data_IF_189558233339
#
_entry.id   IF_189558233339
#
_cell.length_a   1.000
_cell.length_b   1.000
_cell.length_c   1.000
_cell.angle_alpha   90.00
_cell.angle_beta   90.00
_cell.angle_gamma   90.00
#
_symmetry.space_group_name_H-M   'P 1'
#
loop_
_entity.id
_entity.type
_entity.pdbx_description
1 polymer ?
#
# COMPACT_ATOMS: atom_id res chain seq x y z
N UNK A 1 -19.77 24.59 21.11
CA UNK A 1 -20.06 24.13 19.64
C UNK A 1 -19.96 25.10 18.75
N UNK A 2 -18.77 25.35 17.46
CA UNK A 2 -18.87 26.19 16.87
C UNK A 2 -19.85 26.33 15.48
N UNK A 3 -20.66 27.76 15.27
CA UNK A 3 -21.41 27.31 14.12
C UNK A 3 -21.12 27.71 12.69
N UNK A 4 -21.23 26.58 11.68
CA UNK A 4 -20.86 26.94 10.49
C UNK A 4 -20.95 28.00 9.84
N UNK A 5 -22.29 28.64 9.74
CA UNK A 5 -22.43 30.40 9.81
C UNK A 5 -21.46 31.14 9.83
N UNK A 6 -21.05 31.17 10.97
CA UNK A 6 -19.58 32.06 11.36
C UNK A 6 -18.34 32.01 10.36
N UNK A 7 -18.55 30.86 10.35
CA UNK A 7 -16.97 30.69 8.95
C UNK A 7 -17.29 30.94 7.87
N UNK A 8 -15.63 31.78 7.74
CA UNK A 8 -15.41 32.34 6.85
C UNK A 8 -13.98 31.74 6.11
N UNK A 9 -13.78 31.61 5.33
CA UNK A 9 -12.70 31.11 4.06
C UNK A 9 -11.82 32.56 3.40
N UNK A 10 -10.91 33.13 3.88
CA UNK A 10 -10.21 34.32 3.23
C UNK A 10 -8.95 34.06 2.96
N UNK A 11 -8.47 34.10 1.47
CA UNK A 11 -7.01 34.12 0.71
C UNK A 11 -6.26 35.34 1.63
N UNK A 12 -5.17 34.57 2.18
CA UNK A 12 -4.61 35.52 2.75
C UNK A 12 -3.04 35.41 1.85
N UNK A 13 -3.23 36.74 1.30
CA UNK A 13 -2.01 37.20 0.20
C UNK A 13 -0.29 37.00 0.63
N UNK A 14 -0.04 37.10 1.61
CA UNK A 14 1.11 37.27 2.20
C UNK A 14 1.40 35.54 2.08
N UNK A 15 0.98 35.05 3.08
CA UNK A 15 1.67 33.39 3.12
C UNK A 15 0.61 32.78 1.89
N UNK A 16 0.29 33.41 0.99
CA UNK A 16 -0.95 32.49 -0.29
C UNK A 16 -1.42 30.94 -0.15
N UNK A 17 -2.06 31.06 0.95
CA UNK A 17 -2.80 30.09 2.02
C UNK A 17 -4.23 30.55 2.27
N UNK A 18 -5.23 29.78 1.81
CA UNK A 18 -6.40 29.79 2.75
C UNK A 18 -6.29 29.61 3.94
N UNK A 19 -7.33 30.55 4.67
CA UNK A 19 -7.48 30.96 5.97
C UNK A 19 -8.64 30.46 6.89
N UNK A 20 -9.12 29.53 7.28
CA UNK A 20 -10.67 29.68 8.16
C UNK A 20 -10.40 30.44 9.35
N UNK A 21 -11.69 31.44 9.08
CA UNK A 21 -11.93 32.71 10.23
C UNK A 21 -13.61 32.03 10.92
N UNK A 22 -13.20 32.52 12.00
CA UNK A 22 -14.31 32.68 12.85
C UNK A 22 -14.80 34.21 12.97
N UNK A 23 -15.64 34.81 13.17
CA UNK A 23 -16.31 36.19 13.03
C UNK A 23 -15.98 36.61 14.44
N UNK A 24 -15.61 35.70 15.58
CA UNK A 24 -15.59 36.34 16.97
C UNK A 24 -13.99 36.19 16.98
N UNK A 25 -13.45 34.97 16.81
CA UNK A 25 -12.64 34.36 17.37
C UNK A 25 -11.24 34.85 16.36
N UNK A 26 -11.67 35.05 15.16
CA UNK A 26 -10.30 35.06 14.67
C UNK A 26 -10.20 33.68 13.46
N UNK A 27 -8.54 33.92 13.47
CA UNK A 27 -8.15 31.79 12.73
C UNK A 27 -8.41 30.91 13.37
N UNK A 28 -9.13 30.33 12.71
CA UNK A 28 -9.39 28.73 13.13
C UNK A 28 -8.68 27.76 12.22
N UNK A 29 -7.74 27.12 12.75
CA UNK A 29 -7.33 25.95 12.46
C UNK A 29 -8.24 24.23 12.42
N UNK A 30 -8.78 23.80 11.70
CA UNK A 30 -9.72 22.54 12.11
C UNK A 30 -8.71 21.47 12.05
N UNK A 31 -8.68 20.62 12.90
CA UNK A 31 -7.79 19.40 13.54
C UNK A 31 -8.62 18.05 13.70
N UNK A 32 -8.52 17.10 12.21
CA UNK A 32 -9.19 15.77 12.89
C UNK A 32 -8.46 14.77 13.46
N UNK A 33 -8.62 14.67 14.45
CA UNK A 33 -7.71 13.55 15.26
C UNK A 33 -8.45 11.96 15.38
N UNK A 34 -9.27 12.14 14.67
CA UNK A 34 -9.75 10.51 14.44
C UNK A 34 -9.38 9.65 13.52
N UNK A 35 -9.36 8.54 13.94
CA UNK A 35 -8.99 7.41 12.64
C UNK A 35 -9.56 7.02 11.70
N UNK A 36 -10.20 7.26 10.81
CA UNK A 36 -11.91 7.54 10.03
C UNK A 36 -10.81 7.98 9.22
N UNK A 37 -10.62 7.28 7.62
CA UNK A 37 -9.85 7.36 6.55
C UNK A 37 -10.92 8.98 6.25
N UNK A 38 -10.31 10.57 5.80
CA UNK A 38 -11.22 11.75 5.95
C UNK A 38 -11.78 11.40 4.67
N UNK A 39 -11.72 10.78 3.93
CA UNK A 39 -12.52 10.66 2.90
C UNK A 39 -14.11 10.13 2.88
N UNK A 40 -14.55 9.00 4.31
CA UNK A 40 -15.83 8.98 4.61
C UNK A 40 -16.25 9.79 5.92
N UNK A 41 -16.04 11.48 5.75
CA UNK A 41 -16.12 12.22 6.67
C UNK A 41 -17.38 12.74 5.63
N UNK A 42 -18.60 13.06 6.35
CA UNK A 42 -19.54 14.60 5.60
C UNK A 42 -18.66 15.71 4.91
N UNK A 43 -19.28 16.12 3.87
CA UNK A 43 -18.58 17.14 3.18
C UNK A 43 -18.17 17.98 3.59
N UNK A 44 -18.46 18.79 4.40
CA UNK A 44 -18.23 20.10 5.73
C UNK A 44 -16.81 19.43 5.67
N UNK A 45 -16.70 18.74 6.42
CA UNK A 45 -15.47 18.03 7.35
C UNK A 45 -14.42 17.59 6.41
N UNK A 46 -15.12 16.90 5.46
CA UNK A 46 -13.88 16.36 4.54
C UNK A 46 -13.01 17.15 3.89
N UNK A 47 -14.13 18.54 3.83
CA UNK A 47 -13.10 19.28 3.22
C UNK A 47 -12.68 20.13 4.10
N UNK A 48 -12.48 20.78 5.23
CA UNK A 48 -12.06 21.39 6.03
C UNK A 48 -10.48 20.51 6.46
N UNK A 49 -10.95 19.14 6.49
CA UNK A 49 -10.05 18.36 6.59
C UNK A 49 -8.59 18.74 5.29
N UNK A 50 -9.47 17.80 4.23
CA UNK A 50 -8.31 18.21 3.25
C UNK A 50 -7.70 19.55 2.82
N UNK A 51 -8.01 20.25 3.33
CA UNK A 51 -7.59 22.20 2.97
C UNK A 51 -6.64 22.18 4.10
N UNK A 52 -6.87 21.95 5.06
CA UNK A 52 -6.17 22.68 6.95
C UNK A 52 -5.24 21.49 7.03
N UNK A 53 -5.11 20.52 6.56
CA UNK A 53 -4.76 19.43 7.45
C UNK A 53 -3.98 18.59 6.43
N UNK A 54 -2.48 18.53 7.00
CA UNK A 54 -1.86 17.99 5.89
C UNK A 54 -1.37 16.53 5.63
N UNK A 55 -2.16 16.56 4.05
CA UNK A 55 -3.00 15.14 3.56
C UNK A 55 -1.74 14.59 3.74
N UNK A 56 -2.10 12.68 4.22
CA UNK A 56 -1.55 11.51 3.96
C UNK A 56 -0.93 11.73 2.12
N UNK A 57 0.51 11.77 2.03
CA UNK A 57 1.12 11.84 1.20
C UNK A 57 1.51 9.69 1.11
N UNK A 58 0.98 9.73 0.04
CA UNK A 58 1.32 8.14 -0.42
C UNK A 58 2.29 8.36 -1.04
N UNK A 59 3.66 8.19 -0.88
CA UNK A 59 4.62 8.05 -1.76
C UNK A 59 4.51 6.15 -2.71
N UNK A 60 3.83 6.09 -3.65
CA UNK A 60 3.55 5.06 -4.14
C UNK A 60 4.39 5.14 -5.85
N UNK A 61 5.98 4.90 -5.04
CA UNK A 61 7.48 5.37 -6.23
C UNK A 61 6.90 4.09 -7.08
N UNK A 62 6.64 2.74 -7.26
CA UNK A 62 6.56 1.81 -7.71
C UNK A 62 5.73 2.03 -9.02
N UNK A 63 3.96 2.61 -8.38
CA UNK A 63 3.11 3.23 -9.16
C UNK A 63 3.57 3.64 -10.23
N UNK A 64 4.31 4.63 -10.10
CA UNK A 64 4.92 6.12 -10.87
C UNK A 64 5.45 5.53 -11.61
N UNK A 65 6.55 4.48 -11.63
CA UNK A 65 7.44 3.62 -12.33
C UNK A 65 5.95 2.87 -13.06
N UNK A 66 5.36 2.07 -12.92
CA UNK A 66 4.29 1.01 -13.54
C UNK A 66 3.23 2.45 -14.62
N UNK A 67 3.22 3.18 -14.10
CA UNK A 67 2.59 4.17 -15.39
C UNK A 67 3.36 4.54 -15.94
N UNK A 68 4.54 4.87 -16.57
CA UNK A 68 5.23 5.07 -17.26
C UNK A 68 5.94 3.59 -18.10
N UNK A 69 5.50 3.06 -17.98
CA UNK A 69 6.54 1.42 -18.58
C UNK A 69 5.44 1.23 -19.56
N UNK A 70 6.23 0.90 -21.09
CA UNK A 70 5.72 0.58 -22.00
C UNK A 70 4.75 -0.62 -21.74
N UNK A 71 4.27 -0.94 -22.90
CA UNK A 71 3.33 -2.11 -22.60
C UNK A 71 3.54 -3.51 -22.67
N UNK A 72 5.54 -3.42 -23.69
CA UNK A 72 5.94 -4.49 -23.58
C UNK A 72 6.56 -4.92 -22.25
N UNK A 73 7.14 -3.97 -21.80
CA UNK A 73 7.94 -4.59 -20.41
C UNK A 73 6.84 -4.60 -19.52
N UNK A 74 5.46 -4.46 -19.34
CA UNK A 74 3.77 -4.88 -18.53
C UNK A 74 4.01 -6.41 -18.65
N UNK A 75 4.42 -6.97 -19.51
CA UNK A 75 4.56 -8.59 -19.99
C UNK A 75 5.07 -9.67 -19.02
N UNK A 76 6.39 -8.68 -18.81
CA UNK A 76 7.97 -8.98 -18.28
C UNK A 76 7.52 -8.98 -16.08
N UNK A 77 8.10 -9.96 -15.41
CA UNK A 77 7.62 -9.98 -14.11
C UNK A 77 8.52 -8.68 -13.73
N UNK A 78 8.27 -7.63 -13.05
CA UNK A 78 8.91 -6.25 -12.81
C UNK A 78 9.22 -6.40 -11.64
N UNK A 79 10.88 -5.90 -11.11
CA UNK A 79 11.53 -5.95 -9.77
C UNK A 79 11.81 -4.45 -9.81
N UNK A 80 11.14 -4.30 -8.25
CA UNK A 80 11.51 -2.79 -7.78
C UNK A 80 12.20 -2.82 -6.40
N UNK A 81 13.45 -2.34 -6.38
CA UNK A 81 14.39 -2.21 -5.38
C UNK A 81 13.79 -1.81 -3.76
N UNK A 82 14.47 -1.51 -2.81
CA UNK A 82 13.95 -1.60 -1.55
C UNK A 82 14.47 0.36 -1.70
N UNK A 83 13.74 0.81 -1.42
CA UNK A 83 14.31 2.81 -0.98
C UNK A 83 14.22 2.96 0.57
N UNK A 84 14.99 3.67 0.58
CA UNK A 84 15.68 3.78 1.95
C UNK A 84 15.96 5.11 2.01
N UNK A 85 15.46 5.92 3.57
CA UNK A 85 16.08 7.33 4.32
C UNK A 85 16.97 6.89 4.79
N UNK A 86 18.59 6.52 5.00
CA UNK A 86 19.14 6.09 5.94
C UNK A 86 18.62 4.97 6.15
N UNK A 87 18.60 4.79 7.79
CA UNK A 87 18.26 3.54 8.33
C UNK A 87 16.31 3.11 8.16
N UNK A 88 15.54 4.03 7.47
CA UNK A 88 14.35 4.34 7.53
C UNK A 88 13.72 3.65 5.67
N UNK A 89 13.45 2.35 6.01
CA UNK A 89 12.71 2.01 4.71
C UNK A 89 11.43 2.72 4.43
N UNK A 90 11.28 3.02 3.06
CA UNK A 90 10.43 3.92 2.99
C UNK A 90 9.40 2.96 1.94
N UNK A 91 10.24 2.17 1.02
CA UNK A 91 9.66 1.11 -0.04
C UNK A 91 10.16 0.01 0.42
N UNK A 92 9.78 -1.49 0.61
CA UNK A 92 9.73 -2.63 0.70
C UNK A 92 10.63 -3.00 -0.67
N UNK A 93 10.88 -3.97 -0.90
CA UNK A 93 11.77 -4.56 -1.97
C UNK A 93 10.10 -5.58 -2.80
N UNK A 94 9.63 -5.35 -4.54
CA UNK A 94 8.16 -5.63 -4.91
C UNK A 94 8.69 -6.52 -5.88
N UNK A 95 7.78 -7.62 -6.27
CA UNK A 95 7.94 -7.85 -7.61
C UNK A 95 6.38 -6.97 -8.45
N UNK A 96 6.37 -7.45 -9.46
CA UNK A 96 4.78 -6.80 -9.69
C UNK A 96 4.90 -7.91 -11.69
N UNK A 97 3.69 -9.27 -11.04
CA UNK A 97 3.43 -10.36 -11.65
C UNK A 97 2.20 -10.20 -12.60
N UNK A 98 2.65 -10.29 -13.61
CA UNK A 98 1.62 -10.06 -14.50
C UNK A 98 0.85 -11.45 -14.56
N UNK A 99 -0.44 -11.33 -15.12
CA UNK A 99 -1.11 -12.87 -14.95
C UNK A 99 -0.91 -14.12 -15.55
N UNK A 100 -0.67 -13.50 -17.21
CA UNK A 100 0.36 -14.50 -17.52
C UNK A 100 1.09 -15.55 -17.11
N UNK A 101 1.87 -14.95 -16.98
CA UNK A 101 3.46 -15.28 -16.21
C UNK A 101 2.55 -16.39 -14.89
N UNK A 102 1.94 -16.31 -14.49
CA UNK A 102 1.32 -17.40 -13.61
C UNK A 102 0.51 -18.02 -14.35
N UNK A 103 -0.30 -18.02 -15.10
CA UNK A 103 -1.42 -19.03 -15.72
C UNK A 103 -0.40 -20.35 -16.50
N UNK A 104 0.97 -19.86 -16.83
CA UNK A 104 2.32 -20.89 -16.94
C UNK A 104 2.08 -22.03 -15.84
N UNK A 105 2.26 -21.43 -14.40
CA UNK A 105 2.06 -22.77 -13.69
C UNK A 105 0.65 -23.06 -13.86
N UNK A 106 -0.19 -23.19 -14.12
CA UNK A 106 -1.67 -23.74 -14.49
C UNK A 106 -1.77 -24.65 -15.21
N UNK A 107 -1.37 -25.84 -14.80
CA UNK A 107 -2.18 -27.23 -15.69
C UNK A 107 -2.63 -27.94 -14.17
N UNK A 108 -3.61 -29.35 -14.92
CA UNK A 108 -3.66 -30.62 -14.26
C UNK A 108 -2.99 -31.40 -13.76
N UNK A 109 -1.60 -30.61 -13.03
CA UNK A 109 -0.83 -31.36 -11.99
C UNK A 109 -0.93 -31.72 -11.22
N UNK A 110 -0.24 -32.85 -10.15
CA UNK A 110 -0.13 -33.26 -9.10
C UNK A 110 0.15 -31.95 -8.38
N UNK A 111 0.24 -32.52 -6.65
CA UNK A 111 0.28 -31.21 -5.82
C UNK A 111 2.08 -31.23 -5.54
N UNK A 112 2.42 -32.70 -5.81
CA UNK A 112 4.09 -32.76 -5.95
C UNK A 112 4.80 -32.02 -7.01
N UNK A 113 4.12 -32.31 -8.05
CA UNK A 113 4.57 -31.53 -9.54
C UNK A 113 4.68 -30.05 -9.34
N UNK A 114 3.41 -29.55 -8.89
CA UNK A 114 3.15 -28.03 -8.79
C UNK A 114 4.14 -27.51 -7.90
N UNK A 115 4.17 -28.57 -6.63
CA UNK A 115 5.05 -27.86 -5.40
C UNK A 115 6.86 -27.69 -5.94
N UNK A 116 7.04 -28.61 -7.00
CA UNK A 116 8.46 -28.67 -7.41
C UNK A 116 8.87 -27.30 -8.09
N UNK A 117 7.40 -27.31 -9.15
CA UNK A 117 7.33 -26.03 -10.12
C UNK A 117 7.80 -24.38 -9.80
N UNK A 118 6.71 -24.50 -8.74
CA UNK A 118 6.64 -23.31 -7.73
C UNK A 118 8.26 -22.82 -7.09
N UNK A 119 8.82 -23.97 -6.43
CA UNK A 119 10.27 -23.56 -6.08
C UNK A 119 10.84 -23.33 -7.17
N UNK A 120 10.92 -23.62 -8.41
CA UNK A 120 11.84 -23.68 -9.52
C UNK A 120 11.52 -22.27 -9.80
N UNK A 121 10.23 -21.92 -10.09
CA UNK A 121 10.09 -20.45 -10.68
C UNK A 121 10.23 -19.61 -9.82
N UNK A 122 10.46 -19.98 -8.66
CA UNK A 122 10.49 -18.50 -7.60
C UNK A 122 11.65 -18.74 -7.86
N UNK A 123 12.96 -19.45 -7.59
CA UNK A 123 14.11 -19.17 -8.18
C UNK A 123 14.74 -18.77 -9.46
N UNK A 124 13.97 -19.23 -10.64
CA UNK A 124 14.56 -18.80 -11.34
C UNK A 124 14.17 -17.11 -11.61
N UNK A 125 13.02 -16.22 -11.02
CA UNK A 125 12.27 -15.11 -11.11
C UNK A 125 12.86 -14.80 -9.83
N UNK A 126 13.73 -15.11 -9.46
CA UNK A 126 14.64 -14.19 -7.87
C UNK A 126 13.69 -13.43 -7.17
N UNK A 127 12.69 -14.80 -6.74
CA UNK A 127 11.36 -14.12 -5.79
C UNK A 127 11.92 -14.54 -4.32
N UNK A 128 11.82 -14.22 -2.99
CA UNK A 128 11.66 -14.45 -1.79
C UNK A 128 10.59 -15.64 -1.65
N UNK A 129 11.47 -17.12 -1.11
CA UNK A 129 10.15 -17.75 -0.53
C UNK A 129 9.11 -17.46 0.30
N UNK A 130 9.32 -16.04 0.90
CA UNK A 130 8.38 -15.87 2.32
C UNK A 130 8.26 -14.52 1.90
N UNK A 131 6.67 -14.03 1.51
CA UNK A 131 6.48 -13.06 1.17
C UNK A 131 5.02 -12.12 1.69
N UNK A 132 4.62 -11.14 1.52
CA UNK A 132 3.01 -10.63 1.08
C UNK A 132 2.84 -10.83 0.03
N UNK A 133 1.72 -10.94 -0.36
CA UNK A 133 1.15 -10.61 -1.92
C UNK A 133 -0.55 -9.62 -1.56
N UNK A 134 -0.28 -8.95 -2.63
CA UNK A 134 -1.55 -8.67 -3.02
C UNK A 134 -2.30 -9.35 -4.42
N UNK A 135 -3.33 -9.18 -4.95
CA UNK A 135 -3.70 -9.17 -6.07
C UNK A 135 -4.44 -8.21 -6.78
N UNK A 136 -3.84 -7.61 -7.55
CA UNK A 136 -4.00 -5.99 -7.77
C UNK A 136 -4.06 -5.85 -9.72
N UNK A 137 -5.31 -5.25 -10.30
CA UNK A 137 -5.36 -4.70 -11.70
C UNK A 137 -4.33 -4.48 -12.13
N UNK A 138 -3.58 -4.76 -13.08
CA UNK A 138 -2.16 -3.96 -13.81
C UNK A 138 -2.53 -3.49 -14.72
N UNK A 139 -3.68 -3.24 -15.51
CA UNK A 139 -3.41 -2.52 -16.30
C UNK A 139 -5.09 -1.82 -16.47
N UNK A 140 -4.80 -0.61 -16.54
CA UNK A 140 -5.38 0.98 -16.59
C UNK A 140 -6.98 0.95 -16.78
N UNK A 141 -7.09 -0.16 -18.32
CA UNK A 141 -8.56 -0.70 -18.28
C UNK A 141 -9.56 -0.90 -17.18
N UNK A 142 -8.71 -1.59 -16.68
CA UNK A 142 -9.23 -2.83 -15.34
C UNK A 142 -9.64 -1.94 -13.95
N UNK A 143 -8.73 -0.69 -13.56
CA UNK A 143 -8.76 0.05 -12.97
C UNK A 143 -9.91 0.86 -13.22
N UNK A 144 -10.24 1.53 -14.04
CA UNK A 144 -10.93 2.29 -14.59
C UNK A 144 -12.84 1.54 -14.77
N UNK A 145 -12.78 0.25 -15.26
CA UNK A 145 -13.54 -0.54 -15.11
C UNK A 145 -14.20 -0.90 -13.84
N UNK A 146 -13.76 -1.00 -13.05
CA UNK A 146 -13.57 -1.18 -11.35
C UNK A 146 -14.62 -0.06 -11.13
N UNK A 147 -14.19 0.84 -11.34
CA UNK A 147 -14.81 2.22 -10.33
C UNK A 147 -16.55 2.70 -10.75
N UNK A 148 -16.35 1.81 -12.03
CA UNK A 148 -18.56 2.53 -12.66
C UNK A 148 -18.80 1.43 -12.15
N UNK A 149 -18.43 0.32 -11.90
CA UNK A 149 -18.98 -1.55 -11.85
C UNK A 149 -19.54 -1.48 -10.23
N UNK A 150 -20.91 -1.33 -9.73
CA UNK A 150 -21.78 -1.39 -8.39
C UNK A 150 -21.21 -2.80 -7.86
N UNK A 151 -20.34 -3.84 -8.41
CA UNK A 151 -19.34 -5.02 -8.08
C UNK A 151 -18.00 -4.59 -8.26
N UNK A 152 -17.54 -3.62 -7.66
CA UNK A 152 -16.30 -3.31 -6.74
C UNK A 152 -15.66 -4.22 -6.05
N UNK A 153 -15.23 -5.24 -6.65
CA UNK A 153 -14.51 -6.22 -5.78
C UNK A 153 -13.37 -5.06 -5.28
N UNK A 154 -13.56 -5.05 -3.96
CA UNK A 154 -12.41 -3.98 -3.71
C UNK A 154 -10.76 -4.99 -3.77
N UNK A 155 -10.31 -4.62 -4.86
CA UNK A 155 -8.90 -4.40 -5.26
C UNK A 155 -7.71 -4.36 -4.10
N UNK A 156 -8.04 -3.27 -2.88
CA UNK A 156 -7.54 -3.17 -1.17
C UNK A 156 -7.51 -4.31 -0.90
N UNK A 157 -7.46 -5.88 -0.92
CA UNK A 157 -7.16 -6.75 -0.18
C UNK A 157 -6.03 -6.36 0.44
N UNK A 158 -6.06 -6.71 1.45
CA UNK A 158 -5.18 -6.78 2.53
C UNK A 158 -3.63 -7.64 2.05
N UNK A 159 -2.65 -7.56 2.31
CA UNK A 159 -1.48 -8.14 1.83
C UNK A 159 -2.02 -9.51 2.81
N UNK A 160 -1.36 -10.69 2.27
CA UNK A 160 -1.64 -11.93 2.44
C UNK A 160 -0.14 -12.72 2.74
N UNK A 161 0.27 -12.74 3.96
CA UNK A 161 1.48 -13.31 4.41
C UNK A 161 1.73 -15.38 3.66
N UNK A 162 2.56 -15.58 2.77
CA UNK A 162 3.09 -16.36 2.23
C UNK A 162 4.39 -17.06 2.55
N UNK A 163 4.74 -18.28 3.10
CA UNK A 163 5.96 -18.94 3.17
C UNK A 163 5.83 -20.49 2.31
N UNK A 164 6.26 -20.25 0.92
CA UNK A 164 6.47 -21.20 0.36
C UNK A 164 7.45 -22.53 0.32
N UNK A 165 8.13 -22.04 1.10
CA UNK A 165 8.63 -23.44 1.59
C UNK A 165 7.75 -24.81 2.54
N UNK A 166 6.80 -23.97 2.73
CA UNK A 166 5.64 -24.82 3.52
C UNK A 166 4.90 -25.55 2.53
N UNK A 167 4.82 -26.92 2.09
CA UNK A 167 3.54 -27.17 1.56
C UNK A 167 1.82 -26.71 1.90
N UNK A 168 1.70 -26.98 2.82
CA UNK A 168 0.36 -26.01 2.95
C UNK A 168 0.36 -24.92 2.39
N UNK A 169 1.14 -23.78 3.11
CA UNK A 169 0.83 -22.23 2.13
C UNK A 169 0.89 -22.61 1.13
N UNK A 170 1.84 -22.96 -0.10
CA UNK A 170 1.79 -23.73 -1.58
C UNK A 170 0.42 -24.00 -1.93
N UNK A 171 -0.37 -25.06 -1.15
CA UNK A 171 -1.48 -25.32 -1.77
C UNK A 171 -2.92 -24.10 -1.72
N UNK A 172 -2.36 -23.54 -0.08
CA UNK A 172 -3.38 -22.26 -0.65
C UNK A 172 -3.07 -21.10 -1.09
N UNK A 173 -1.86 -20.64 -1.78
CA UNK A 173 -1.41 -19.98 -2.37
C UNK A 173 -1.73 -20.29 -3.75
N UNK A 174 -1.85 -21.35 -4.20
CA UNK A 174 -2.44 -22.56 -5.69
C UNK A 174 -3.88 -21.72 -5.77
N UNK A 175 -4.66 -22.57 -4.51
CA UNK A 175 -6.15 -21.72 -4.62
C UNK A 175 -6.33 -20.95 -4.58
N UNK A 176 -5.39 -19.43 -4.29
CA UNK A 176 -5.99 -18.64 -4.47
C UNK A 176 -5.91 -18.09 -5.30
N UNK A 177 -4.52 -18.38 -6.26
CA UNK A 177 -4.05 -17.85 -7.22
C UNK A 177 -4.47 -18.48 -8.36
N UNK A 178 -5.59 -19.64 -8.81
CA UNK A 178 -5.82 -20.29 -9.67
C UNK A 178 -7.55 -19.16 -10.03
N UNK A 179 -8.00 -18.75 -9.13
CA UNK A 179 -9.34 -18.20 -9.63
C UNK A 179 -9.69 -16.77 -9.90
N UNK A 180 -8.23 -16.31 -9.95
CA UNK A 180 -7.56 -14.97 -10.37
C UNK A 180 -8.09 -13.78 -11.15
N UNK A 181 -8.44 -12.89 -11.59
CA UNK A 181 -8.18 -12.40 -13.28
C UNK A 181 -7.22 -11.17 -12.99
N UNK A 182 -6.67 -10.99 -11.78
CA UNK A 182 -5.54 -9.74 -11.66
C UNK A 182 -4.36 -10.45 -11.83
N UNK A 183 -3.32 -9.50 -11.76
CA UNK A 183 -1.94 -9.82 -11.73
C UNK A 183 -1.54 -9.89 -9.89
N UNK A 184 -0.63 -10.71 -10.19
CA UNK A 184 0.16 -10.30 -8.41
C UNK A 184 0.78 -8.88 -8.22
N UNK A 185 0.86 -8.49 -6.97
CA UNK A 185 1.94 -8.20 -6.29
C UNK A 185 2.72 -8.53 -4.92
N UNK A 186 3.91 -8.91 -4.98
CA UNK A 186 4.75 -9.81 -4.27
C UNK A 186 5.74 -9.10 -3.27
N UNK A 187 5.64 -8.36 -1.96
CA UNK A 187 6.67 -7.41 -1.13
C UNK A 187 6.94 -8.45 -0.05
N UNK A 188 8.76 -8.04 -0.07
CA UNK A 188 9.38 -8.88 0.91
C UNK A 188 8.79 -8.97 2.11
N UNK A 189 9.02 -10.16 3.13
CA UNK A 189 8.87 -9.80 4.09
C UNK A 189 9.78 -9.40 4.70
N UNK A 190 9.70 -8.45 5.67
CA UNK A 190 10.48 -7.23 6.55
C UNK A 190 9.95 -6.31 7.61
N UNK A 191 9.91 -6.68 8.87
CA UNK A 191 10.94 -7.74 9.49
C UNK A 191 10.24 -9.02 9.27
N UNK A 192 11.44 -9.81 8.59
CA UNK A 192 11.39 -11.46 9.39
C UNK A 192 11.91 -11.58 10.15
N UNK A 193 10.72 -12.47 10.82
CA UNK A 193 11.08 -13.19 12.46
C UNK A 193 12.16 -13.64 12.52
N UNK A 194 12.83 -14.15 11.54
CA UNK A 194 13.71 -15.28 11.71
C UNK A 194 15.34 -14.04 12.08
N UNK A 195 15.25 -13.06 11.63
CA UNK A 195 16.25 -11.81 11.32
C UNK A 195 16.29 -11.39 13.25
N UNK A 196 15.01 -11.72 13.66
CA UNK A 196 14.93 -11.12 15.27
C UNK A 196 15.46 -12.20 16.29
N UNK A 197 16.82 -12.57 16.38
CA UNK A 197 17.32 -13.54 17.31
C UNK A 197 17.71 -12.44 18.57
N UNK A 198 16.13 -12.26 19.27
CA UNK A 198 16.25 -12.35 20.49
C UNK A 198 16.77 -13.54 21.67
N UNK A 199 17.86 -13.25 22.08
CA UNK A 199 18.06 -14.34 22.81
C UNK A 199 17.90 -14.49 24.57
N UNK A 200 16.38 -13.90 24.32
CA UNK A 200 15.59 -13.46 26.06
C UNK A 200 14.50 -15.35 25.51
N UNK A 201 14.51 -16.09 26.21
CA UNK A 201 13.37 -16.97 26.75
C UNK A 201 12.25 -16.72 26.37
N UNK A 202 11.52 -15.37 25.76
CA UNK A 202 10.55 -14.88 25.47
C UNK A 202 10.12 -15.07 23.75
N UNK A 203 9.03 -15.34 23.81
CA UNK A 203 8.20 -15.48 22.14
C UNK A 203 8.00 -14.48 21.33
N UNK A 204 8.78 -14.36 20.34
CA UNK A 204 8.83 -13.20 19.47
C UNK A 204 7.63 -12.57 19.08
N UNK A 205 7.20 -11.95 18.60
CA UNK A 205 6.00 -11.13 18.22
C UNK A 205 6.26 -10.51 17.18
N UNK A 206 5.13 -9.67 16.16
CA UNK A 206 5.36 -8.60 15.24
C UNK A 206 4.73 -7.62 15.88
N UNK A 207 5.49 -6.62 15.80
CA UNK A 207 5.43 -5.29 16.14
C UNK A 207 4.92 -4.13 15.12
N UNK A 208 4.49 -3.36 15.58
CA UNK A 208 4.03 -2.44 15.16
C UNK A 208 4.02 -0.90 15.79
N UNK A 209 5.07 0.40 15.68
CA UNK A 209 4.78 1.08 16.30
C UNK A 209 4.24 2.25 15.64
N UNK A 210 3.55 2.94 16.43
CA UNK A 210 2.76 4.37 15.95
C UNK A 210 3.85 5.76 16.66
N UNK A 211 4.53 6.46 15.67
CA UNK A 211 5.50 7.03 16.38
C UNK A 211 5.19 8.77 16.45
N UNK A 212 3.97 9.86 17.04
CA UNK A 212 4.32 11.28 16.47
C UNK A 212 5.28 12.00 16.58
N UNK A 213 5.66 12.22 15.31
CA UNK A 213 6.95 13.28 14.99
C UNK A 213 5.90 14.55 15.26
N UNK A 214 6.43 15.84 15.93
CA UNK A 214 6.55 16.85 16.12
C UNK A 214 7.65 17.53 15.21
N UNK A 215 7.61 18.76 14.38
CA UNK A 215 8.31 19.48 13.98
C UNK A 215 8.64 20.65 15.05
N UNK A 216 9.84 20.81 15.65
CA UNK A 216 9.74 22.23 16.52
C UNK A 216 10.15 22.88 14.99
N UNK A 217 9.32 23.89 15.35
CA UNK A 217 9.40 25.46 14.83
C UNK A 217 10.46 25.99 14.87
N UNK A 218 11.61 25.60 14.25
CA UNK A 218 13.00 26.57 13.92
C UNK A 218 12.81 27.47 13.43
N UNK A 219 12.58 28.43 14.83
CA UNK A 219 12.53 29.95 14.58
C UNK A 219 13.92 31.02 13.99
N UNK A 220 13.98 31.08 12.66
CA UNK A 220 14.72 31.96 11.91
C UNK A 220 15.50 31.05 11.16
N UNK A 221 15.86 31.50 10.09
CA UNK A 221 16.21 31.54 9.13
C UNK A 221 15.78 33.33 8.58
#
# INVERSE_FOLDING_TARGET
>A
KLSSYDLSLVFDKNTKRLVLRHNKIGKINPFYIGYLTPFYLPSLQKYLTHIFQSGYIGLPFHIYNELNLPPEEKLSIRKYGRITIGNVVIQRKKWVIPRQRFLELEANMSEMQYFYNIQKWILENDLPTKFFFKMVPLEYKDLVKSQDDDNYENTDAKPLYMDLSNPIFVKVFRKLTTTIKYGLLIEEVLPDLGEYIDNSEQENYVEEYILELTQKVCKGI
#
